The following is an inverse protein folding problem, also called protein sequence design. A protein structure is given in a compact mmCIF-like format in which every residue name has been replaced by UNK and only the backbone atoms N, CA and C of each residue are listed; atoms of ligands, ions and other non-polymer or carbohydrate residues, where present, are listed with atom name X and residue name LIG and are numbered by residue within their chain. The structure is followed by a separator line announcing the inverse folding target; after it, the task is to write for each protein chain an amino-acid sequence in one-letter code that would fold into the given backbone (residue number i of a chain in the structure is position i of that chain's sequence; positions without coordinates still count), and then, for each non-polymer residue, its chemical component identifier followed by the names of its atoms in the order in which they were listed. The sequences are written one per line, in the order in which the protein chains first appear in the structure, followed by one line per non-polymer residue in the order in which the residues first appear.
data_IF_853849048433
#
_entry.id   IF_853849048433
#
_cell.length_a   1.000
_cell.length_b   1.000
_cell.length_c   1.000
_cell.angle_alpha   90.00
_cell.angle_beta   90.00
_cell.angle_gamma   90.00
#
_symmetry.space_group_name_H-M   'P 1'
#
loop_
_entity.id
_entity.type
_entity.pdbx_description
1 polymer ?
#
# COMPACT_ATOMS: atom_id res chain seq x y z
N UNK A 1 62.29 26.89 -24.30
CA UNK A 1 61.58 27.01 -23.23
C UNK A 1 60.75 27.63 -23.42
N UNK A 2 60.27 28.53 -24.20
CA UNK A 2 57.98 28.76 -24.55
C UNK A 2 57.58 27.75 -25.22
N UNK A 3 58.02 27.18 -25.82
CA UNK A 3 57.18 26.14 -26.53
C UNK A 3 57.08 24.91 -25.55
N UNK A 4 57.53 24.33 -25.02
CA UNK A 4 57.39 23.20 -23.70
C UNK A 4 56.26 23.83 -22.57
N UNK A 5 56.25 24.81 -22.20
CA UNK A 5 55.02 24.80 -21.39
C UNK A 5 53.78 25.64 -22.07
N UNK A 6 53.53 25.61 -23.74
CA UNK A 6 52.07 25.72 -24.38
C UNK A 6 51.86 24.55 -24.82
N UNK A 7 53.06 23.30 -24.91
CA UNK A 7 52.54 22.05 -24.73
C UNK A 7 51.72 21.03 -23.57
N UNK A 8 52.53 21.64 -22.41
CA UNK A 8 52.43 21.03 -21.01
C UNK A 8 50.51 21.84 -20.57
N UNK A 9 50.47 22.70 -20.80
CA UNK A 9 49.25 23.47 -20.65
C UNK A 9 47.95 22.98 -21.52
N UNK A 10 48.33 22.67 -23.25
CA UNK A 10 47.31 21.79 -23.63
C UNK A 10 46.68 20.56 -22.90
N UNK A 11 48.28 19.86 -22.78
CA UNK A 11 47.63 18.33 -22.19
C UNK A 11 46.95 18.40 -21.46
N UNK A 12 47.44 19.73 -20.39
CA UNK A 12 46.34 19.77 -19.44
C UNK A 12 44.81 20.14 -18.97
N UNK A 13 44.72 20.69 -19.77
CA UNK A 13 43.00 20.98 -20.90
C UNK A 13 42.64 19.91 -20.88
N UNK A 14 43.22 19.34 -22.16
CA UNK A 14 42.66 17.70 -22.54
C UNK A 14 42.60 17.13 -21.75
N UNK A 15 43.14 16.66 -20.37
CA UNK A 15 42.81 15.92 -19.43
C UNK A 15 41.96 16.78 -18.43
N UNK A 16 41.82 17.48 -18.17
CA UNK A 16 40.37 18.37 -17.10
C UNK A 16 39.19 18.19 -18.13
N UNK A 17 39.14 18.25 -19.33
CA UNK A 17 38.15 18.42 -19.71
C UNK A 17 37.71 17.15 -20.30
N UNK A 18 38.58 15.73 -20.39
CA UNK A 18 38.00 14.52 -20.75
C UNK A 18 37.98 14.49 -18.84
N UNK A 19 38.14 14.69 -18.11
CA UNK A 19 37.73 14.25 -16.55
C UNK A 19 36.70 14.74 -16.26
N UNK A 20 35.89 15.87 -17.07
CA UNK A 20 34.86 16.64 -16.33
C UNK A 20 33.65 15.97 -17.34
N UNK A 21 33.98 15.53 -18.90
CA UNK A 21 33.66 15.21 -19.33
C UNK A 21 33.08 13.26 -18.82
N UNK A 22 34.04 12.85 -18.39
CA UNK A 22 33.80 11.41 -17.72
C UNK A 22 32.81 11.82 -16.24
N UNK A 23 33.49 12.54 -15.74
CA UNK A 23 32.58 12.73 -14.63
C UNK A 23 31.09 13.52 -15.27
N UNK A 24 30.64 14.20 -15.67
CA UNK A 24 29.63 14.10 -16.61
C UNK A 24 28.93 12.81 -16.75
N UNK A 25 29.06 11.95 -17.61
CA UNK A 25 29.16 10.79 -18.06
C UNK A 25 28.26 9.84 -16.88
N UNK A 26 29.35 9.56 -16.03
CA UNK A 26 29.28 9.26 -14.41
C UNK A 26 27.78 9.64 -13.83
N UNK A 27 27.86 10.73 -13.57
CA UNK A 27 26.72 11.33 -13.02
C UNK A 27 24.94 11.37 -13.80
N UNK A 28 25.18 11.46 -14.90
CA UNK A 28 24.13 11.53 -16.12
C UNK A 28 23.81 9.53 -15.95
N UNK A 29 24.40 8.46 -16.20
CA UNK A 29 24.26 7.35 -15.93
C UNK A 29 23.92 6.53 -14.45
N UNK A 30 24.58 7.43 -13.11
CA UNK A 30 23.72 7.09 -11.85
C UNK A 30 22.26 7.70 -11.79
N UNK A 31 22.24 8.88 -12.37
CA UNK A 31 20.54 9.72 -11.94
C UNK A 31 19.57 8.74 -13.09
N UNK A 32 19.90 8.21 -14.63
CA UNK A 32 19.28 7.02 -15.15
C UNK A 32 18.71 6.00 -14.51
N UNK A 33 19.32 5.41 -13.68
CA UNK A 33 19.59 3.88 -12.86
C UNK A 33 18.23 4.36 -11.86
N UNK A 34 18.90 5.24 -10.84
CA UNK A 34 18.07 5.97 -9.63
C UNK A 34 16.58 6.29 -10.10
N UNK A 35 16.65 7.11 -11.23
CA UNK A 35 15.07 7.41 -12.09
C UNK A 35 14.22 6.48 -12.28
N UNK A 36 15.30 5.32 -13.01
CA UNK A 36 14.50 3.98 -13.52
C UNK A 36 14.04 3.47 -12.20
N UNK A 37 14.87 2.96 -11.48
CA UNK A 37 14.35 2.15 -9.98
C UNK A 37 13.35 2.89 -9.26
N UNK A 38 13.09 3.99 -9.33
CA UNK A 38 12.19 4.89 -8.54
C UNK A 38 10.68 5.10 -9.34
N UNK A 39 11.14 4.68 -10.75
CA UNK A 39 9.84 4.73 -11.28
C UNK A 39 9.08 3.15 -11.90
N UNK A 40 9.90 2.26 -11.31
CA UNK A 40 9.45 0.67 -11.69
C UNK A 40 9.13 0.92 -9.57
N UNK A 41 9.51 1.30 -9.31
CA UNK A 41 8.94 0.75 -7.87
C UNK A 41 7.65 1.57 -7.16
N UNK A 42 7.40 2.92 -8.40
CA UNK A 42 6.53 3.65 -8.36
C UNK A 42 4.81 2.86 -9.01
N UNK A 43 5.45 2.11 -10.00
CA UNK A 43 4.90 1.29 -10.90
C UNK A 43 4.03 0.01 -9.75
N UNK A 44 5.19 -1.10 -9.27
CA UNK A 44 4.91 -1.95 -8.55
C UNK A 44 3.69 -1.60 -7.60
N UNK A 45 4.47 -0.56 -6.85
CA UNK A 45 3.25 0.16 -5.74
C UNK A 45 1.66 0.18 -6.37
N UNK A 46 1.39 0.75 -7.41
CA UNK A 46 0.15 1.37 -7.72
C UNK A 46 -0.28 -0.24 -8.06
N UNK A 47 0.46 -1.00 -8.58
CA UNK A 47 0.29 -2.67 -9.08
C UNK A 47 -0.46 -2.79 -8.09
N UNK A 48 0.43 -2.97 -7.33
CA UNK A 48 0.50 -4.03 -5.79
C UNK A 48 -1.23 -3.44 -5.36
N UNK A 49 -1.09 -2.25 -5.07
CA UNK A 49 -2.51 -1.28 -4.62
C UNK A 49 -3.42 -1.86 -5.32
N UNK A 50 -3.98 -1.60 -6.65
CA UNK A 50 -4.94 -1.90 -7.62
C UNK A 50 -5.32 -3.33 -7.00
N UNK A 51 -4.18 -4.41 -7.05
CA UNK A 51 -4.27 -6.03 -6.84
C UNK A 51 -4.96 -5.86 -5.59
N UNK A 52 -4.56 -5.59 -4.48
CA UNK A 52 -5.01 -5.30 -3.55
C UNK A 52 -6.62 -4.84 -3.35
N UNK A 53 -6.89 -3.62 -3.94
CA UNK A 53 -8.11 -3.14 -3.53
C UNK A 53 -8.91 -4.18 -4.49
N UNK A 54 -9.06 -4.58 -5.87
CA UNK A 54 -9.38 -5.75 -6.59
C UNK A 54 -10.11 -6.78 -5.31
N UNK A 55 -8.83 -7.32 -5.25
CA UNK A 55 -8.85 -8.64 -4.22
C UNK A 55 -9.97 -8.38 -3.00
N UNK A 56 -10.14 -7.05 -2.39
CA UNK A 56 -10.49 -7.01 -1.46
C UNK A 56 -12.48 -6.57 -1.50
N UNK A 57 -12.50 -6.01 -3.29
CA UNK A 57 -13.61 -5.82 -3.57
C UNK A 57 -14.33 -7.33 -4.03
N UNK A 58 -13.69 -8.28 -4.95
CA UNK A 58 -14.08 -9.61 -4.96
C UNK A 58 -14.83 -10.39 -3.89
N UNK A 59 -13.82 -10.34 -2.86
CA UNK A 59 -14.33 -10.84 -0.93
C UNK A 59 -15.37 -10.39 -1.02
N UNK A 60 -15.35 -8.95 -1.00
CA UNK A 60 -16.90 -8.24 -0.16
C UNK A 60 -18.17 -8.86 -0.86
N UNK A 61 -17.79 -8.84 -2.67
CA UNK A 61 -18.95 -9.06 -3.33
C UNK A 61 -19.11 -10.49 -2.92
N UNK A 62 -18.09 -11.31 -3.12
CA UNK A 62 -18.67 -12.87 -2.63
C UNK A 62 -19.34 -12.98 -1.30
N UNK A 63 -19.05 -12.40 -0.44
CA UNK A 63 -19.17 -12.00 0.81
C UNK A 63 -21.25 -11.66 1.00
N UNK A 64 -21.08 -10.83 0.14
CA UNK A 64 -22.86 -10.39 0.30
C UNK A 64 -23.75 -10.96 -0.55
N UNK A 65 -22.77 -11.80 -2.16
CA UNK A 65 -23.87 -12.46 -2.62
C UNK A 65 -24.00 -13.75 -1.57
N UNK A 66 -23.00 -14.10 -0.93
CA UNK A 66 -23.14 -15.42 -0.10
C UNK A 66 -24.11 -15.51 1.51
N UNK A 67 -24.85 -14.28 1.37
CA UNK A 67 -25.62 -13.82 2.56
C UNK A 67 -24.90 -13.38 3.68
N UNK A 68 -23.34 -12.86 3.87
CA UNK A 68 -22.76 -12.31 5.12
C UNK A 68 -21.21 -13.16 5.07
N UNK A 69 -20.58 -12.77 6.13
CA UNK A 69 -19.71 -13.19 6.96
C UNK A 69 -20.05 -14.06 8.08
N UNK A 70 -20.10 -15.09 8.96
CA UNK A 70 -20.23 -15.31 10.25
C UNK A 70 -18.76 -15.53 10.67
N UNK A 71 -18.57 -15.14 11.84
CA UNK A 71 -17.71 -15.37 13.01
C UNK A 71 -18.10 -16.26 14.01
N UNK A 72 -17.36 -17.08 14.37
CA UNK A 72 -17.36 -17.35 16.38
C UNK A 72 -17.73 -16.83 17.03
N UNK A 73 -18.50 -16.58 17.76
CA UNK A 73 -18.32 -15.81 18.99
C UNK A 73 -17.40 -15.76 20.11
N UNK A 74 -16.46 -16.23 20.62
CA UNK A 74 -15.43 -16.41 21.62
C UNK A 74 -14.75 -15.54 22.30
N UNK A 75 -14.27 -15.44 23.81
CA UNK A 75 -13.43 -14.56 24.26
C UNK A 75 -12.94 -13.66 23.53
N UNK A 76 -12.82 -12.19 23.42
CA UNK A 76 -12.42 -11.63 22.61
C UNK A 76 -12.59 -11.57 21.10
N UNK A 77 -13.36 -11.95 20.54
CA UNK A 77 -13.91 -12.04 19.34
C UNK A 77 -15.48 -10.90 19.59
N UNK A 78 -15.09 -9.88 20.21
CA UNK A 78 -16.53 -9.34 20.02
C UNK A 78 -17.82 -9.42 19.32
N UNK A 79 -18.65 -8.98 19.23
CA UNK A 79 -20.26 -8.72 18.31
C UNK A 79 -19.92 -7.22 17.29
N UNK A 80 -20.51 -7.94 15.95
CA UNK A 80 -20.51 -6.48 15.34
C UNK A 80 -21.59 -5.82 15.81
N UNK A 81 -21.36 -4.54 16.35
CA UNK A 81 -22.70 -3.56 17.03
C UNK A 81 -23.44 -2.84 15.77
N UNK A 82 -22.88 -2.97 14.81
CA UNK A 82 -23.36 -1.83 13.43
C UNK A 82 -24.34 -3.02 12.82
N UNK A 83 -24.46 -4.05 12.75
CA UNK A 83 -25.56 -5.12 12.34
C UNK A 83 -26.90 -5.24 13.18
N UNK A 84 -27.96 -4.59 13.03
CA UNK A 84 -29.10 -5.06 13.36
C UNK A 84 -30.14 -5.40 12.45
N UNK A 85 -30.66 -7.07 12.57
CA UNK A 85 -31.22 -7.27 11.70
C UNK A 85 -31.79 -9.35 12.00
N UNK A 86 -32.50 -9.47 11.66
CA UNK A 86 -32.53 -10.82 11.94
C UNK A 86 -31.68 -11.71 11.27
N UNK A 87 -31.46 -12.83 11.38
CA UNK A 87 -30.18 -13.90 11.20
C UNK A 87 -28.91 -13.18 11.44
N UNK A 88 -28.23 -12.30 11.92
CA UNK A 88 -27.21 -12.03 12.77
C UNK A 88 -26.91 -12.91 13.26
N UNK A 89 -26.82 -13.71 14.68
CA UNK A 89 -26.75 -14.50 15.23
C UNK A 89 -27.94 -15.97 14.66
N UNK A 90 -26.38 -16.86 14.41
CA UNK A 90 -26.82 -18.33 14.35
C UNK A 90 -26.30 -19.68 14.83
N UNK A 91 -27.07 -20.82 15.39
CA UNK A 91 -26.47 -21.44 15.97
C UNK A 91 -26.32 -22.78 15.38
N UNK A 92 -25.01 -23.29 14.99
CA UNK A 92 -24.62 -24.45 14.54
C UNK A 92 -25.13 -25.60 15.06
N UNK A 93 -25.41 -26.48 14.49
CA UNK A 93 -26.15 -28.20 14.70
C UNK A 93 -25.05 -28.39 16.02
N UNK A 94 -23.58 -28.20 16.20
CA UNK A 94 -22.77 -28.36 17.37
C UNK A 94 -22.86 -27.19 18.34
N UNK A 95 -23.82 -26.54 18.70
CA UNK A 95 -23.70 -25.81 19.40
C UNK A 95 -22.72 -24.40 19.53
N UNK A 96 -22.64 -24.08 18.65
CA UNK A 96 -21.69 -23.10 18.84
C UNK A 96 -22.46 -21.49 17.67
N UNK A 97 -22.16 -20.90 18.65
CA UNK A 97 -22.68 -19.20 18.08
C UNK A 97 -22.05 -18.50 17.17
N UNK A 98 -22.44 -18.45 15.87
CA UNK A 98 -21.90 -17.65 14.87
C UNK A 98 -22.47 -16.30 14.77
N UNK A 99 -21.77 -15.00 14.34
CA UNK A 99 -22.42 -13.71 14.61
C UNK A 99 -21.98 -13.21 12.96
N UNK A 100 -22.78 -12.64 12.56
CA UNK A 100 -22.76 -11.71 10.96
C UNK A 100 -21.70 -10.66 11.61
N UNK A 101 -20.64 -10.43 10.68
CA UNK A 101 -20.11 -9.72 10.60
C UNK A 101 -20.72 -8.61 9.19
N UNK A 102 -20.80 -7.24 9.51
CA UNK A 102 -20.70 -6.23 8.31
C UNK A 102 -19.05 -6.16 7.40
N UNK A 103 -18.62 -6.76 5.85
CA UNK A 103 -17.57 -7.00 5.36
C UNK A 103 -16.61 -5.49 5.80
N UNK A 104 -17.24 -4.56 5.72
CA UNK A 104 -16.62 -3.24 5.87
C UNK A 104 -15.93 -3.25 7.72
N UNK A 105 -16.57 -3.78 8.40
CA UNK A 105 -16.18 -3.99 9.67
C UNK A 105 -14.88 -5.21 9.86
N UNK A 106 -15.19 -5.72 9.53
CA UNK A 106 -14.12 -7.44 9.41
C UNK A 106 -12.96 -6.81 8.63
N UNK A 107 -12.60 -5.96 7.71
CA UNK A 107 -11.77 -5.92 6.93
C UNK A 107 -10.85 -4.83 7.48
N UNK A 108 -11.63 -3.54 8.45
CA UNK A 108 -11.05 -2.74 9.12
C UNK A 108 -9.98 -3.29 10.37
N UNK A 109 -11.02 -4.48 11.12
CA UNK A 109 -10.31 -5.30 11.88
C UNK A 109 -8.95 -6.17 11.24
N UNK A 110 -9.01 -6.71 10.08
CA UNK A 110 -7.90 -7.19 9.22
C UNK A 110 -6.56 -5.44 9.20
N UNK A 111 -7.18 -4.52 9.02
CA UNK A 111 -6.03 -3.94 8.90
C UNK A 111 -5.73 -3.11 10.22
N UNK A 112 -6.21 -2.97 10.93
CA UNK A 112 -5.83 -2.88 12.08
C UNK A 112 -4.86 -4.14 12.62
N UNK A 113 -5.61 -5.53 13.15
CA UNK A 113 -4.39 -5.98 12.99
C UNK A 113 -3.09 -6.27 12.56
N UNK A 114 -3.13 -6.10 11.07
CA UNK A 114 -2.12 -5.94 10.45
C UNK A 114 -0.77 -5.06 11.05
N UNK A 115 -1.40 -3.57 10.87
CA UNK A 115 -1.31 -2.68 11.47
C UNK A 115 -0.13 -3.06 13.08
N UNK A 116 -0.76 -3.50 13.52
CA UNK A 116 -0.41 -3.91 14.84
C UNK A 116 1.27 -5.00 14.84
N UNK A 117 1.66 -5.54 13.88
CA UNK A 117 2.04 -6.66 13.37
C UNK A 117 3.38 -6.13 12.22
N UNK A 118 3.17 -4.99 11.51
CA UNK A 118 3.99 -4.30 10.79
C UNK A 118 3.56 -2.99 10.46
N UNK A 119 4.37 -1.98 10.65
CA UNK A 119 3.60 -0.26 10.73
C UNK A 119 4.36 -0.22 9.42
N UNK A 120 4.68 -0.36 8.65
CA UNK A 120 5.43 -0.33 6.51
C UNK A 120 4.15 -0.06 6.17
N UNK A 121 3.02 -0.68 5.86
CA UNK A 121 1.80 -0.50 5.17
C UNK A 121 1.29 -0.45 5.51
N UNK A 122 0.10 1.23 5.77
CA UNK A 122 -1.09 1.56 6.18
C UNK A 122 -1.77 1.01 5.22
N UNK A 123 -3.36 0.12 5.21
CA UNK A 123 -4.42 -0.22 4.79
C UNK A 123 -5.56 0.57 5.67
N UNK A 124 -6.38 1.74 4.94
CA UNK A 124 -7.53 2.16 5.38
C UNK A 124 -8.55 2.15 4.23
N UNK A 125 -9.62 1.52 4.81
CA UNK A 125 -11.16 1.44 4.19
C UNK A 125 -11.80 2.23 4.36
N UNK A 126 -12.39 3.22 3.36
CA UNK A 126 -13.23 4.03 3.48
C UNK A 126 -14.42 4.50 2.61
N UNK A 127 -15.42 4.53 3.55
CA UNK A 127 -16.96 4.48 3.32
C UNK A 127 -17.61 5.94 2.75
N UNK A 128 -18.52 5.89 1.54
CA UNK A 128 -18.83 6.86 0.76
C UNK A 128 -19.51 7.89 1.85
N UNK A 129 -20.29 6.88 2.66
CA UNK A 129 -21.05 7.60 3.83
C UNK A 129 -19.87 6.33 5.54
N UNK A 130 -18.96 7.24 5.96
CA UNK A 130 -18.16 6.53 6.84
C UNK A 130 -19.41 6.30 8.03
N UNK A 131 -19.20 4.92 7.96
CA UNK A 131 -19.83 3.78 9.19
C UNK A 131 -19.29 4.53 10.65
N UNK A 132 -18.12 4.49 10.70
CA UNK A 132 -17.50 5.29 12.02
C UNK A 132 -16.57 6.43 11.81
N UNK A 133 -16.00 7.18 12.46
CA UNK A 133 -15.24 8.21 12.55
C UNK A 133 -13.73 7.71 11.72
N UNK A 134 -13.44 6.12 11.93
CA UNK A 134 -11.97 5.87 10.96
C UNK A 134 -12.68 5.58 9.40
N UNK A 135 -13.63 5.09 9.57
CA UNK A 135 -13.90 4.56 7.97
C UNK A 135 -14.70 6.03 7.42
N UNK A 136 -14.80 7.44 7.81
CA UNK A 136 -14.80 8.22 7.10
C UNK A 136 -13.54 9.01 6.19
N UNK A 137 -14.05 9.37 5.17
CA UNK A 137 -12.64 10.24 4.28
C UNK A 137 -12.43 11.34 5.05
N UNK A 138 -11.08 11.44 5.20
CA UNK A 138 -10.84 12.88 5.48
C UNK A 138 -10.57 13.89 4.40
N UNK A 139 -10.31 15.41 4.26
CA UNK A 139 -10.69 16.42 3.26
C UNK A 139 -9.52 15.95 1.79
N UNK A 140 -8.99 15.51 2.13
CA UNK A 140 -7.46 14.76 1.20
C UNK A 140 -7.71 13.72 0.34
N UNK A 141 -8.93 12.82 0.74
CA UNK A 141 -9.58 11.73 0.54
C UNK A 141 -11.01 11.96 -0.07
N UNK A 142 -11.44 12.83 -0.42
CA UNK A 142 -12.55 13.42 -1.00
C UNK A 142 -12.01 13.61 -2.28
#
# INVERSE_FOLDING_TARGET
MKNWEILVKKQRVIYISAFLIWTLVCLFAGYSIISEEVESKRFLLEETGRTIASSVTHAMEFTARAGGVFVEVREGTGRDESFQGAGRDVETKDGRLLTKFDPPFLLSRITDFAAEKDDTVRVRIIGKAGLTPETTPSPEER
#
